data_IF_459101563198
#
_entry.id   IF_459101563198
#
_cell.length_a   1.000
_cell.length_b   1.000
_cell.length_c   1.000
_cell.angle_alpha   90.00
_cell.angle_beta   90.00
_cell.angle_gamma   90.00
#
_symmetry.space_group_name_H-M   'P 1'
#
loop_
_entity.id
_entity.type
_entity.pdbx_description
1 polymer ?
#
# COMPACT_ATOMS: atom_id res chain seq x y z
N UNK A 1 44.38 14.57 -13.21
CA UNK A 1 42.83 14.73 -14.38
C UNK A 1 41.85 14.16 -13.51
N UNK A 2 40.95 15.73 -13.81
CA UNK A 2 39.88 16.24 -12.77
C UNK A 2 38.78 15.48 -13.73
N UNK A 3 38.16 14.96 -12.65
CA UNK A 3 37.00 13.83 -13.09
C UNK A 3 35.33 14.88 -12.46
N UNK A 4 35.28 15.70 -13.22
CA UNK A 4 33.83 16.95 -12.86
C UNK A 4 32.66 15.67 -13.42
N UNK A 5 32.07 15.50 -12.16
CA UNK A 5 30.96 14.15 -11.97
C UNK A 5 29.82 15.28 -12.91
N UNK A 6 28.80 15.00 -14.43
CA UNK A 6 27.97 15.22 -14.53
C UNK A 6 26.49 14.59 -13.66
N UNK A 7 25.77 15.89 -13.34
CA UNK A 7 24.62 15.35 -12.43
C UNK A 7 23.32 14.69 -13.97
N UNK A 8 23.68 13.82 -14.19
CA UNK A 8 22.66 13.18 -15.10
C UNK A 8 21.36 12.61 -14.43
N UNK A 9 20.52 13.33 -14.10
CA UNK A 9 19.25 13.35 -13.88
C UNK A 9 18.41 12.12 -14.38
N UNK A 10 18.35 10.93 -14.27
CA UNK A 10 17.44 10.12 -14.80
C UNK A 10 16.49 9.51 -14.00
N UNK A 11 15.74 10.73 -14.04
CA UNK A 11 14.03 10.53 -14.44
C UNK A 11 13.66 8.84 -15.06
N UNK A 12 13.41 8.03 -14.23
CA UNK A 12 12.69 6.86 -14.85
C UNK A 12 11.98 6.84 -15.64
N UNK A 13 11.76 6.12 -16.86
CA UNK A 13 11.15 6.33 -17.82
C UNK A 13 10.00 5.22 -17.99
N UNK A 14 9.67 4.70 -17.07
CA UNK A 14 8.77 3.77 -16.66
C UNK A 14 7.32 4.43 -16.19
N UNK A 15 7.03 6.11 -16.08
CA UNK A 15 5.88 6.44 -15.51
C UNK A 15 5.18 6.19 -16.81
N UNK A 16 3.87 6.02 -17.02
CA UNK A 16 3.05 5.72 -18.02
C UNK A 16 2.48 7.22 -17.56
N UNK A 17 2.31 7.32 -18.65
CA UNK A 17 1.28 8.77 -19.03
C UNK A 17 -0.58 8.85 -18.92
N UNK A 18 -0.71 8.89 -17.52
CA UNK A 18 -2.03 9.01 -17.92
C UNK A 18 -2.41 10.35 -18.47
N UNK A 19 -3.10 9.89 -19.76
CA UNK A 19 -4.02 11.05 -20.38
C UNK A 19 -5.65 10.21 -20.99
N UNK A 20 -6.38 9.58 -20.15
CA UNK A 20 -7.75 9.33 -20.67
C UNK A 20 -8.28 9.58 -19.39
N UNK A 21 -9.50 10.23 -19.00
CA UNK A 21 -10.66 10.34 -18.80
C UNK A 21 -11.02 11.52 -18.25
N UNK A 22 -11.50 12.48 -19.02
CA UNK A 22 -12.17 13.84 -18.35
C UNK A 22 -13.97 14.27 -19.03
N UNK A 23 -14.36 12.80 -19.82
CA UNK A 23 -15.94 12.42 -20.27
C UNK A 23 -16.90 11.87 -19.61
N UNK A 24 -16.92 11.47 -18.25
CA UNK A 24 -17.80 10.55 -17.71
C UNK A 24 -18.05 10.71 -16.40
N UNK A 25 -18.30 12.27 -16.27
CA UNK A 25 -19.24 12.46 -14.92
C UNK A 25 -19.85 13.64 -14.89
N UNK A 26 -21.18 13.24 -15.11
CA UNK A 26 -22.68 13.91 -15.22
C UNK A 26 -23.71 12.54 -15.09
N UNK A 27 -24.09 12.28 -13.43
CA UNK A 27 -25.61 12.01 -13.40
C UNK A 27 -25.32 10.95 -12.42
N UNK A 28 -25.18 11.32 -10.87
CA UNK A 28 -25.54 10.55 -9.95
C UNK A 28 -25.92 12.19 -8.89
N UNK A 29 -27.05 12.12 -8.98
CA UNK A 29 -28.02 13.23 -7.84
C UNK A 29 -29.65 12.42 -7.89
N UNK A 30 -29.68 11.53 -6.92
CA UNK A 30 -31.15 11.40 -6.53
C UNK A 30 -30.84 9.97 -6.05
N UNK A 31 -30.16 9.61 -4.69
CA UNK A 31 -30.86 8.83 -3.53
C UNK A 31 -30.15 9.28 -2.59
N UNK A 32 -30.46 9.74 -1.73
CA UNK A 32 -30.23 9.85 -0.34
C UNK A 32 -31.47 11.35 0.32
N UNK A 33 -32.89 10.18 0.17
CA UNK A 33 -34.32 10.28 0.84
C UNK A 33 -34.85 9.38 1.60
N UNK A 34 -34.48 8.73 2.41
CA UNK A 34 -35.19 7.95 3.37
C UNK A 34 -33.88 7.21 4.30
N UNK A 35 -34.16 7.50 5.84
CA UNK A 35 -33.90 7.01 6.81
C UNK A 35 -33.97 7.79 8.26
N UNK A 36 -35.09 8.16 8.60
CA UNK A 36 -35.10 9.06 9.87
C UNK A 36 -35.54 7.93 10.67
N UNK A 37 -34.77 7.79 12.01
CA UNK A 37 -34.96 7.14 13.49
C UNK A 37 -36.02 6.53 13.34
N UNK A 38 -35.93 5.44 14.04
CA UNK A 38 -36.56 5.09 15.87
C UNK A 38 -36.18 5.30 16.53
N UNK A 39 -36.64 6.07 18.25
CA UNK A 39 -36.51 5.81 19.15
C UNK A 39 -36.65 4.49 20.00
N UNK A 40 -36.14 4.18 21.11
CA UNK A 40 -36.24 2.82 21.98
C UNK A 40 -37.93 2.90 22.69
N UNK A 41 -37.90 2.11 23.38
CA UNK A 41 -39.53 2.17 24.06
C UNK A 41 -39.01 1.40 25.53
N UNK A 42 -39.56 2.03 26.48
CA UNK A 42 -38.90 1.71 27.87
C UNK A 42 -39.03 0.29 28.25
N UNK A 43 -38.73 -0.39 29.22
CA UNK A 43 -38.94 -1.09 30.78
C UNK A 43 -40.08 -1.79 30.46
N UNK A 44 -39.51 -2.78 31.12
CA UNK A 44 -40.47 -3.95 31.74
C UNK A 44 -39.37 -4.33 33.19
N UNK A 45 -40.08 -4.25 34.44
CA UNK A 45 -39.43 -4.75 35.79
C UNK A 45 -39.49 -6.09 36.10
N UNK A 46 -39.08 -7.48 36.45
CA UNK A 46 -39.86 -7.99 36.52
C UNK A 46 -38.69 -8.81 37.56
N UNK A 47 -38.41 -8.73 39.35
CA UNK A 47 -38.19 -9.23 40.60
C UNK A 47 -38.64 -10.83 40.41
N UNK A 48 -37.71 -11.69 40.47
CA UNK A 48 -37.99 -13.17 41.28
C UNK A 48 -36.81 -13.88 41.60
N UNK A 49 -36.95 -13.82 43.37
CA UNK A 49 -35.82 -14.81 44.05
C UNK A 49 -36.14 -16.35 43.64
N UNK A 50 -34.71 -16.95 44.32
CA UNK A 50 -34.48 -18.37 44.71
C UNK A 50 -34.30 -19.56 43.65
N UNK A 51 -33.47 -20.06 43.29
CA UNK A 51 -32.71 -21.09 43.19
C UNK A 51 -31.67 -21.52 43.56
N UNK A 52 -30.92 -21.64 44.56
CA UNK A 52 -30.09 -22.40 45.01
C UNK A 52 -30.08 -23.72 45.08
N UNK A 53 -29.05 -24.48 44.75
CA UNK A 53 -28.40 -25.93 45.14
C UNK A 53 -28.85 -26.88 43.87
N UNK A 54 -28.16 -27.03 43.18
CA UNK A 54 -27.86 -28.31 42.25
C UNK A 54 -27.02 -28.04 41.00
N UNK A 55 -25.46 -27.51 41.07
CA UNK A 55 -24.62 -27.14 40.01
C UNK A 55 -23.38 -26.95 40.39
N UNK A 56 -22.67 -28.74 41.19
CA UNK A 56 -21.24 -28.93 41.47
C UNK A 56 -20.85 -30.14 40.28
N UNK A 57 -21.66 -30.90 39.98
CA UNK A 57 -20.95 -32.01 39.57
C UNK A 57 -21.30 -32.13 37.87
N UNK A 58 -21.45 -31.17 37.15
CA UNK A 58 -21.66 -31.09 35.14
C UNK A 58 -20.38 -29.78 34.89
N UNK A 59 -19.34 -29.49 36.02
CA UNK A 59 -18.27 -28.69 35.45
C UNK A 59 -17.04 -29.13 34.58
N UNK A 60 -17.28 -30.47 34.81
CA UNK A 60 -15.69 -31.53 34.29
C UNK A 60 -16.01 -32.13 32.83
N UNK A 61 -17.44 -31.78 32.01
CA UNK A 61 -17.90 -32.44 30.63
C UNK A 61 -18.12 -31.56 29.93
N UNK A 62 -17.89 -30.08 29.89
CA UNK A 62 -17.99 -29.13 29.02
C UNK A 62 -16.32 -29.47 28.97
N UNK A 63 -15.41 -30.27 28.38
CA UNK A 63 -14.44 -29.92 27.46
C UNK A 63 -14.92 -29.07 26.92
N UNK A 64 -14.38 -27.69 26.86
CA UNK A 64 -14.56 -27.27 25.61
C UNK A 64 -13.68 -27.62 24.13
N UNK A 65 -14.76 -28.02 23.52
CA UNK A 65 -14.66 -28.25 21.67
C UNK A 65 -13.94 -26.79 21.81
N UNK A 66 -13.18 -26.02 22.23
CA UNK A 66 -12.28 -25.35 21.40
C UNK A 66 -12.49 -25.31 19.88
N UNK A 67 -13.63 -25.19 19.57
CA UNK A 67 -13.49 -25.27 17.50
C UNK A 67 -13.05 -24.06 17.60
N UNK A 68 -11.30 -24.81 16.74
CA UNK A 68 -10.85 -24.12 16.01
C UNK A 68 -11.11 -23.24 15.13
N UNK A 69 -11.53 -21.96 15.75
CA UNK A 69 -12.27 -20.61 14.42
C UNK A 69 -10.93 -20.71 13.71
N UNK A 70 -10.30 -21.60 12.38
CA UNK A 70 -10.27 -21.53 11.56
C UNK A 70 -10.17 -20.13 10.98
N UNK A 71 -9.37 -19.40 10.25
CA UNK A 71 -8.77 -18.09 10.06
C UNK A 71 -9.94 -17.86 9.01
N UNK A 72 -10.71 -16.63 8.46
CA UNK A 72 -11.48 -17.05 7.51
C UNK A 72 -10.34 -16.46 6.17
N UNK A 73 -9.00 -15.52 6.92
CA UNK A 73 -8.62 -15.29 5.41
C UNK A 73 -7.80 -16.48 5.16
N UNK A 74 -7.98 -17.61 6.06
CA UNK A 74 -7.28 -18.80 4.88
C UNK A 74 -7.96 -19.73 4.02
N UNK A 75 -9.82 -19.64 4.61
CA UNK A 75 -10.51 -20.22 3.44
C UNK A 75 -10.55 -19.65 2.05
N UNK A 76 -10.67 -17.70 2.51
CA UNK A 76 -10.78 -16.83 1.77
C UNK A 76 -10.62 -15.65 1.34
N UNK A 77 -9.09 -15.31 1.40
CA UNK A 77 -8.55 -14.14 1.97
C UNK A 77 -9.05 -12.99 1.25
N UNK A 78 -9.77 -13.20 -0.61
CA UNK A 78 -10.38 -12.17 -0.84
C UNK A 78 -11.98 -11.54 -0.69
N UNK A 79 -12.65 -13.16 0.00
CA UNK A 79 -13.98 -13.00 0.55
C UNK A 79 -14.20 -12.11 1.77
N UNK A 80 -12.74 -12.24 2.51
CA UNK A 80 -12.52 -12.00 3.84
C UNK A 80 -12.36 -10.54 4.12
N UNK A 81 -10.86 -10.16 3.25
CA UNK A 81 -10.24 -8.83 3.05
C UNK A 81 -11.43 -7.90 2.50
N UNK A 82 -12.13 -8.35 1.28
CA UNK A 82 -12.90 -7.08 0.59
C UNK A 82 -14.50 -7.00 0.64
N UNK A 83 -14.64 -8.36 1.19
CA UNK A 83 -16.36 -7.79 1.63
C UNK A 83 -16.78 -7.23 2.66
N UNK A 84 -16.20 -7.57 3.62
CA UNK A 84 -16.49 -6.63 4.86
C UNK A 84 -16.07 -5.58 4.61
N UNK A 85 -15.25 -4.92 3.82
CA UNK A 85 -14.42 -3.61 3.58
C UNK A 85 -15.50 -2.85 2.70
N UNK A 86 -16.24 -3.44 1.63
CA UNK A 86 -16.97 -2.67 0.63
C UNK A 86 -18.13 -1.55 1.23
N UNK A 87 -18.31 -2.32 2.19
CA UNK A 87 -19.32 -0.58 3.29
C UNK A 87 -18.82 0.07 4.36
N UNK A 88 -18.07 -0.64 4.72
CA UNK A 88 -16.65 0.37 5.33
C UNK A 88 -16.00 1.46 4.27
N UNK A 89 -15.44 0.74 3.22
CA UNK A 89 -15.01 1.87 1.75
C UNK A 89 -16.23 2.57 1.24
N UNK A 90 -17.34 2.41 1.67
CA UNK A 90 -18.74 3.46 0.70
C UNK A 90 -18.62 5.16 1.70
N UNK A 91 -18.25 4.43 3.54
CA UNK A 91 -18.45 5.46 3.93
C UNK A 91 -17.51 6.08 4.06
N UNK A 92 -15.85 5.54 4.29
CA UNK A 92 -14.19 6.05 4.13
C UNK A 92 -14.33 6.79 2.06
N UNK A 93 -15.01 6.70 1.50
CA UNK A 93 -14.82 7.18 0.45
C UNK A 93 -15.83 8.22 0.71
N UNK A 94 -16.86 8.56 1.20
CA UNK A 94 -17.84 9.62 1.78
C UNK A 94 -16.65 10.60 2.82
N UNK A 95 -16.52 10.39 3.57
CA UNK A 95 -15.15 10.67 4.18
C UNK A 95 -14.15 11.28 3.51
N UNK A 96 -13.55 10.76 3.03
CA UNK A 96 -12.54 11.17 2.62
C UNK A 96 -12.70 12.28 1.05
N UNK A 97 -14.07 12.15 0.16
CA UNK A 97 -14.53 12.71 -0.61
C UNK A 97 -15.03 14.10 -0.04
N UNK A 98 -15.81 14.07 1.16
CA UNK A 98 -15.62 15.13 1.92
C UNK A 98 -14.22 16.20 2.13
N UNK A 99 -13.66 15.06 2.87
CA UNK A 99 -12.26 16.36 3.40
C UNK A 99 -11.33 16.89 2.13
N UNK A 100 -12.12 16.03 1.39
CA UNK A 100 -10.71 16.56 0.17
C UNK A 100 -11.52 18.06 -0.68
N UNK A 101 -12.85 17.91 -0.86
CA UNK A 101 -13.76 18.80 -0.68
C UNK A 101 -13.32 20.42 0.17
N UNK A 102 -13.40 19.78 1.20
CA UNK A 102 -12.89 20.95 2.39
C UNK A 102 -11.54 21.33 2.24
N UNK A 103 -10.33 20.48 1.85
CA UNK A 103 -9.51 20.95 1.44
C UNK A 103 -9.17 21.97 0.40
N UNK A 104 -9.87 21.32 -0.77
CA UNK A 104 -9.56 21.89 -1.80
C UNK A 104 -10.22 23.16 -1.78
N UNK A 105 -11.20 23.37 -1.08
CA UNK A 105 -12.14 24.83 -0.38
C UNK A 105 -11.34 26.19 0.14
N UNK A 106 -10.30 25.08 0.86
CA UNK A 106 -9.65 26.25 1.85
C UNK A 106 -8.74 26.71 1.02
N UNK A 107 -7.99 25.62 0.20
CA UNK A 107 -6.74 25.58 -0.74
C UNK A 107 -7.20 26.75 -1.48
N UNK A 108 -8.34 27.11 -2.23
CA UNK A 108 -8.91 27.94 -3.27
C UNK A 108 -9.02 29.29 -2.45
N UNK A 109 -9.31 29.18 -1.48
CA UNK A 109 -9.05 30.54 -0.81
C UNK A 109 -8.04 31.12 -0.24
N UNK A 110 -7.37 30.21 -0.04
CA UNK A 110 -5.89 31.22 0.65
C UNK A 110 -4.91 30.93 -0.48
N UNK A 111 -5.09 30.29 -1.98
CA UNK A 111 -4.21 30.61 -3.53
C UNK A 111 -4.78 31.43 -4.13
N UNK A 112 -6.12 32.36 -3.89
CA UNK A 112 -6.64 32.95 -4.88
C UNK A 112 -5.75 34.48 -4.67
N UNK A 113 -5.76 35.36 -3.66
CA UNK A 113 -4.94 36.72 -2.97
C UNK A 113 -2.91 36.30 -4.02
N UNK A 114 -1.99 34.79 -3.84
CA UNK A 114 -1.37 34.67 -4.17
C UNK A 114 -0.95 34.66 -5.34
N UNK A 115 -1.85 34.14 -6.24
CA UNK A 115 -2.35 33.76 -7.84
C UNK A 115 -2.63 35.00 -8.12
N UNK A 116 -3.53 36.30 -7.88
CA UNK A 116 -3.40 37.63 -8.92
C UNK A 116 -1.94 38.38 -8.09
N UNK A 117 -1.59 38.26 -7.15
CA UNK A 117 -0.29 39.08 -6.93
C UNK A 117 0.73 38.47 -8.32
N UNK A 118 1.15 37.34 -8.23
CA UNK A 118 1.98 36.32 -9.24
C UNK A 118 1.51 36.96 -9.94
N UNK A 119 0.28 37.07 -10.90
CA UNK A 119 -0.39 38.06 -12.13
C UNK A 119 0.41 39.06 -12.73
N UNK A 120 0.36 39.83 -11.24
CA UNK A 120 0.79 41.36 -11.35
C UNK A 120 2.78 41.51 -12.14
N UNK A 121 3.54 40.25 -11.37
CA UNK A 121 4.80 39.99 -11.25
C UNK A 121 4.87 39.45 -12.67
N UNK A 122 4.16 38.82 -13.64
CA UNK A 122 4.08 37.94 -14.62
C UNK A 122 3.78 38.35 -15.56
N UNK A 123 4.45 38.80 -16.89
CA UNK A 123 3.66 39.44 -18.05
C UNK A 123 2.77 38.23 -18.66
N UNK A 124 1.31 39.63 -19.00
CA UNK A 124 -0.01 39.02 -19.44
C UNK A 124 0.70 37.71 -20.84
N UNK A 125 1.58 38.32 -21.45
CA UNK A 125 1.83 37.47 -22.46
C UNK A 125 2.90 36.29 -22.46
N UNK A 126 3.14 35.77 -21.19
CA UNK A 126 3.57 34.63 -20.28
C UNK A 126 2.49 33.76 -20.02
N UNK A 127 1.63 33.54 -20.64
CA UNK A 127 0.70 32.70 -20.44
C UNK A 127 0.52 31.27 -19.64
N UNK A 128 1.31 30.33 -20.38
CA UNK A 128 2.14 29.13 -20.13
C UNK A 128 2.81 29.53 -18.56
N UNK A 129 3.91 30.40 -18.92
CA UNK A 129 4.48 30.63 -17.29
C UNK A 129 3.64 30.73 -15.88
N UNK A 130 2.59 31.94 -16.59
CA UNK A 130 1.28 31.95 -15.50
C UNK A 130 0.60 30.81 -15.15
N UNK A 131 0.62 30.04 -16.04
CA UNK A 131 -0.58 29.09 -15.90
C UNK A 131 0.15 27.99 -14.95
N UNK A 132 1.39 27.34 -15.04
CA UNK A 132 2.09 26.78 -14.17
C UNK A 132 2.73 27.18 -12.69
N UNK A 133 2.57 28.72 -12.73
CA UNK A 133 2.90 29.52 -11.02
C UNK A 133 1.52 29.47 -10.55
N UNK A 134 0.31 29.47 -11.42
CA UNK A 134 -1.08 29.25 -10.57
C UNK A 134 -0.96 27.82 -9.89
N UNK A 135 -0.61 26.98 -10.71
CA UNK A 135 -1.00 25.47 -10.47
C UNK A 135 -0.20 25.41 -9.23
N UNK A 136 1.08 25.71 -9.24
CA UNK A 136 2.17 25.13 -7.69
C UNK A 136 1.50 26.38 -7.13
N UNK A 137 1.16 27.47 -7.24
CA UNK A 137 0.65 27.81 -6.11
C UNK A 137 -0.46 27.02 -5.16
N UNK A 138 -1.74 27.04 -6.03
CA UNK A 138 -2.61 26.16 -5.64
C UNK A 138 -2.18 24.70 -5.16
N UNK A 139 -1.24 23.85 -5.82
CA UNK A 139 -0.72 22.68 -5.11
C UNK A 139 -0.40 22.89 -3.54
N UNK A 140 0.62 24.14 -3.36
CA UNK A 140 1.22 24.43 -2.26
C UNK A 140 0.12 24.32 -0.54
N UNK A 141 -1.06 25.75 -1.64
CA UNK A 141 -1.77 25.59 -0.40
C UNK A 141 -2.86 24.25 -0.67
N UNK A 142 -2.89 23.34 -1.16
CA UNK A 142 -3.74 21.97 -1.31
C UNK A 142 -2.91 20.88 0.14
N UNK A 143 -1.70 21.28 -0.29
CA UNK A 143 -1.09 20.49 0.55
C UNK A 143 -0.36 20.94 2.05
N UNK A 144 -0.88 22.58 2.42
CA UNK A 144 -0.40 22.81 3.21
C UNK A 144 -1.81 22.87 3.99
N UNK A 145 -2.93 22.91 3.50
CA UNK A 145 -4.63 22.70 4.29
C UNK A 145 -4.62 21.01 4.29
N UNK A 146 -3.91 20.05 3.89
CA UNK A 146 -4.04 18.64 3.57
C UNK A 146 -3.27 18.38 5.16
N UNK A 147 -2.14 19.14 5.62
CA UNK A 147 -0.97 18.99 6.30
C UNK A 147 -1.61 19.14 7.80
N UNK A 148 -2.29 20.52 7.77
CA UNK A 148 -3.60 20.95 8.89
C UNK A 148 -4.34 19.88 9.32
N UNK A 149 -4.81 18.82 8.32
CA UNK A 149 -6.12 18.37 8.30
C UNK A 149 -5.36 16.39 8.84
N UNK A 150 -3.91 16.45 9.12
CA UNK A 150 -3.68 15.21 9.04
C UNK A 150 -2.26 15.28 10.12
N UNK A 151 -2.46 16.93 11.23
CA UNK A 151 -1.81 17.27 12.12
C UNK A 151 -1.57 15.94 13.44
N UNK A 152 -0.35 15.38 13.70
CA UNK A 152 -0.36 14.28 14.49
C UNK A 152 -0.60 12.73 13.46
N UNK A 153 -0.76 13.13 12.74
CA UNK A 153 -0.70 11.34 12.21
C UNK A 153 0.68 11.34 11.18
N UNK A 154 0.80 12.05 10.48
CA UNK A 154 2.49 12.28 10.06
C UNK A 154 3.79 11.61 10.90
N UNK A 155 3.43 11.63 12.36
CA UNK A 155 4.10 11.11 13.53
C UNK A 155 4.19 9.53 13.76
N UNK A 156 3.03 9.06 13.01
CA UNK A 156 2.81 7.61 12.89
C UNK A 156 4.03 6.94 12.47
N UNK A 157 3.98 8.00 10.90
CA UNK A 157 5.56 7.08 10.02
C UNK A 157 6.46 7.87 9.51
N UNK A 158 6.48 9.46 10.20
CA UNK A 158 7.64 9.49 10.42
C UNK A 158 8.31 10.23 12.02
N UNK A 159 7.96 9.15 12.79
CA UNK A 159 8.32 9.18 14.34
C UNK A 159 9.97 8.36 13.99
N UNK A 160 10.99 8.87 14.53
CA UNK A 160 12.32 8.02 14.42
C UNK A 160 12.21 6.69 14.93
N UNK A 161 11.24 6.52 16.04
CA UNK A 161 11.24 5.04 16.92
C UNK A 161 10.46 3.92 15.72
N UNK A 162 9.68 4.79 15.44
CA UNK A 162 8.60 3.81 14.23
C UNK A 162 9.35 3.78 12.67
N UNK A 163 9.95 4.47 12.17
CA UNK A 163 11.00 4.56 10.71
C UNK A 163 11.97 3.21 11.63
N UNK A 164 12.65 3.27 12.57
CA UNK A 164 13.66 2.58 12.84
C UNK A 164 12.99 1.14 13.06
N UNK A 165 12.11 0.86 13.74
CA UNK A 165 10.95 -0.45 13.87
C UNK A 165 10.72 -0.73 12.57
N UNK A 166 10.58 0.05 11.37
CA UNK A 166 10.47 -0.30 9.93
C UNK A 166 11.53 -0.99 9.64
N UNK A 167 12.45 -0.54 9.65
CA UNK A 167 13.71 -0.66 8.73
C UNK A 167 14.43 -1.77 9.97
N UNK A 168 13.91 -2.03 11.02
CA UNK A 168 14.64 -3.79 11.66
C UNK A 168 13.55 -4.40 10.84
N UNK A 169 12.58 -4.67 11.20
CA UNK A 169 11.85 -5.11 10.69
C UNK A 169 12.29 -6.15 9.04
N UNK A 170 12.58 -4.92 8.30
CA UNK A 170 12.67 -5.32 6.81
C UNK A 170 14.46 -6.28 6.77
N UNK A 171 15.11 -5.68 7.94
CA UNK A 171 16.55 -5.79 8.37
C UNK A 171 16.45 -7.36 8.42
N UNK A 172 15.58 -7.81 9.74
CA UNK A 172 15.10 -8.90 9.89
C UNK A 172 14.99 -10.23 9.05
N UNK A 173 13.94 -9.01 8.07
CA UNK A 173 13.57 -10.05 6.82
C UNK A 173 14.63 -10.80 5.80
N UNK A 174 15.81 -9.96 5.75
CA UNK A 174 17.01 -9.64 4.90
C UNK A 174 17.73 -10.84 5.54
N UNK A 175 17.80 -11.15 6.93
CA UNK A 175 18.92 -11.87 7.61
C UNK A 175 18.17 -13.12 7.84
N UNK A 176 16.75 -13.36 7.48
CA UNK A 176 16.33 -14.59 7.62
C UNK A 176 16.28 -15.33 6.14
N UNK A 177 16.32 -14.61 5.37
CA UNK A 177 16.35 -14.96 3.93
C UNK A 177 17.24 -15.86 3.59
N UNK A 178 17.33 -16.89 2.05
CA UNK A 178 18.50 -17.43 2.10
C UNK A 178 19.79 -16.90 1.23
N UNK A 179 19.56 -15.58 1.00
CA UNK A 179 20.56 -14.80 0.27
C UNK A 179 21.86 -15.02 0.95
N UNK A 180 23.24 -15.11 -0.08
CA UNK A 180 24.68 -15.49 0.83
C UNK A 180 24.83 -13.70 1.53
N UNK A 181 25.90 -13.99 2.55
CA UNK A 181 25.89 -13.00 3.31
C UNK A 181 26.44 -11.73 2.90
N UNK A 182 27.01 -11.53 1.72
CA UNK A 182 27.57 -10.37 1.39
C UNK A 182 25.91 -9.79 0.30
N UNK A 183 25.18 -10.11 -0.02
CA UNK A 183 23.83 -9.74 -0.75
C UNK A 183 22.94 -9.34 0.59
N UNK A 184 22.97 -9.90 1.74
CA UNK A 184 22.46 -9.56 2.92
C UNK A 184 22.44 -8.29 3.60
N UNK A 185 24.27 -8.12 3.43
CA UNK A 185 24.59 -6.78 4.08
C UNK A 185 24.35 -5.45 2.99
N UNK A 186 24.46 -6.10 1.75
CA UNK A 186 23.95 -4.97 0.74
C UNK A 186 22.57 -4.86 0.90
N UNK A 187 21.59 -5.41 1.01
CA UNK A 187 20.62 -5.12 1.45
C UNK A 187 20.36 -4.35 2.37
N UNK A 188 20.78 -4.91 3.30
CA UNK A 188 20.98 -4.06 4.93
C UNK A 188 21.38 -2.52 4.61
N UNK A 189 22.37 -2.41 4.17
CA UNK A 189 22.70 -1.29 3.83
C UNK A 189 22.03 0.01 3.29
N UNK A 190 21.09 -0.80 2.11
CA UNK A 190 19.91 0.09 1.70
C UNK A 190 18.96 0.55 2.27
N UNK A 191 18.94 -0.58 3.31
CA UNK A 191 17.67 -0.42 3.85
C UNK A 191 18.04 1.27 4.97
N UNK A 192 19.37 0.55 5.72
CA UNK A 192 19.70 1.88 6.27
C UNK A 192 19.44 3.36 5.56
N UNK A 193 20.08 3.54 4.36
CA UNK A 193 20.12 4.69 3.86
C UNK A 193 18.88 5.18 3.48
N UNK A 194 17.23 4.41 3.12
CA UNK A 194 16.49 4.68 3.06
C UNK A 194 15.57 5.70 4.16
N UNK A 195 14.93 7.20 3.48
CA UNK A 195 14.59 7.86 4.46
C UNK A 195 13.27 7.77 4.14
N UNK A 196 12.75 7.56 5.19
CA UNK A 196 10.92 7.30 5.10
C UNK A 196 10.49 9.20 5.64
N UNK A 197 9.54 9.56 4.95
CA UNK A 197 9.03 11.12 5.14
C UNK A 197 7.61 11.28 4.60
N UNK A 198 6.74 12.13 5.08
CA UNK A 198 5.83 12.73 4.39
C UNK A 198 6.09 13.81 3.21
N UNK A 199 5.41 14.27 2.81
CA UNK A 199 5.80 15.22 1.56
C UNK A 199 5.99 16.26 1.96
N UNK A 200 6.00 17.08 3.23
CA UNK A 200 6.03 18.27 3.69
C UNK A 200 7.56 18.18 3.97
N UNK A 201 8.33 16.94 4.45
CA UNK A 201 9.48 16.76 4.97
C UNK A 201 10.56 16.71 3.35
N UNK A 202 10.25 15.96 2.72
CA UNK A 202 10.36 16.10 1.53
C UNK A 202 10.80 17.27 0.35
N UNK A 203 9.31 18.03 0.67
CA UNK A 203 9.63 19.71 0.34
C UNK A 203 10.92 20.39 0.66
N UNK A 204 10.96 20.35 2.05
CA UNK A 204 12.32 21.05 3.01
C UNK A 204 13.29 20.70 2.80
N UNK A 205 13.54 19.31 2.30
CA UNK A 205 14.50 18.54 2.45
C UNK A 205 15.75 18.40 0.68
N UNK A 206 14.85 19.26 -0.33
CA UNK A 206 15.01 18.64 -1.71
C UNK A 206 15.86 19.96 -2.29
N UNK A 207 14.95 21.07 -1.90
CA UNK A 207 15.33 22.24 -2.35
C UNK A 207 15.31 22.38 -3.93
N UNK A 208 13.88 21.25 -4.53
CA UNK A 208 13.84 20.88 -5.89
C UNK A 208 13.27 22.10 -6.82
N UNK A 209 13.87 22.49 -8.17
CA UNK A 209 12.93 23.20 -8.76
C UNK A 209 11.50 22.55 -8.65
N UNK A 210 9.96 23.80 -8.47
CA UNK A 210 8.77 23.47 -7.93
C UNK A 210 8.05 22.57 -9.16
N UNK A 211 8.49 22.75 -10.29
CA UNK A 211 8.39 21.96 -11.63
C UNK A 211 8.40 20.60 -11.60
N UNK A 212 9.53 19.72 -11.37
CA UNK A 212 10.19 18.38 -11.20
C UNK A 212 9.49 18.08 -9.86
N UNK A 213 9.17 18.71 -9.25
CA UNK A 213 8.53 18.55 -7.95
C UNK A 213 6.83 18.28 -8.37
N UNK A 214 6.43 19.26 -8.59
CA UNK A 214 4.57 18.98 -9.48
C UNK A 214 4.76 18.20 -10.07
N UNK A 215 5.43 17.45 -10.90
CA UNK A 215 5.39 16.54 -11.67
C UNK A 215 5.14 14.99 -11.00
N UNK A 216 6.49 14.85 -10.02
CA UNK A 216 6.88 13.99 -9.49
C UNK A 216 5.14 13.36 -8.59
N UNK A 217 5.08 14.16 -8.13
CA UNK A 217 3.69 14.41 -7.09
C UNK A 217 2.48 14.31 -7.91
N UNK A 218 2.29 14.71 -9.06
CA UNK A 218 0.89 14.81 -10.08
C UNK A 218 1.01 13.25 -10.28
N UNK A 219 2.03 12.65 -10.81
CA UNK A 219 1.80 11.29 -11.26
C UNK A 219 1.96 10.17 -10.00
N UNK A 220 2.19 10.40 -8.83
CA UNK A 220 2.46 9.72 -7.42
C UNK A 220 1.10 9.85 -6.55
N UNK A 221 0.92 10.81 -6.22
CA UNK A 221 0.00 11.72 -5.89
C UNK A 221 -1.18 12.32 -5.91
N UNK A 222 -1.69 12.27 -7.26
CA UNK A 222 -2.38 12.81 -8.64
C UNK A 222 -2.45 14.55 -8.19
N UNK A 223 -3.11 15.10 -8.98
CA UNK A 223 -3.10 16.31 -9.81
C UNK A 223 -3.56 17.38 -8.24
N UNK A 224 -4.17 16.68 -7.13
CA UNK A 224 -4.53 17.12 -6.00
C UNK A 224 -3.75 16.95 -4.38
N UNK A 225 -3.02 15.88 -4.87
CA UNK A 225 -1.78 15.55 -4.01
C UNK A 225 -2.47 14.51 -2.75
N UNK A 226 -3.93 13.97 -3.10
CA UNK A 226 -4.78 13.54 -2.42
C UNK A 226 -5.06 11.94 -2.82
N UNK A 227 -4.38 11.59 -3.97
CA UNK A 227 -4.67 10.27 -3.62
C UNK A 227 -4.01 9.49 -2.48
N UNK A 228 -4.44 8.25 -2.44
CA UNK A 228 -4.19 7.39 -0.91
C UNK A 228 -3.50 6.63 -1.65
N UNK A 229 -1.97 6.46 -1.46
CA UNK A 229 -0.89 6.42 -1.88
C UNK A 229 0.64 6.14 -1.22
N UNK A 230 1.31 5.42 -1.22
CA UNK A 230 2.83 5.63 -1.27
C UNK A 230 3.93 5.63 -2.36
N UNK A 231 4.95 5.62 -2.40
CA UNK A 231 6.19 5.51 -3.32
C UNK A 231 7.47 5.42 -3.06
N UNK A 232 7.98 4.46 -3.58
CA UNK A 232 9.72 4.31 -3.91
C UNK A 232 10.24 5.77 -4.26
N UNK A 233 11.29 6.11 -4.53
CA UNK A 233 11.79 7.38 -5.22
C UNK A 233 13.43 7.57 -4.82
N UNK A 234 14.07 8.05 -5.82
CA UNK A 234 15.61 8.39 -5.33
C UNK A 234 16.10 9.80 -5.86
N UNK A 235 16.72 10.43 -5.38
CA UNK A 235 17.18 11.86 -5.28
C UNK A 235 18.53 12.31 -5.03
N UNK A 236 19.27 12.48 -5.98
CA UNK A 236 20.74 11.97 -5.86
C UNK A 236 21.13 10.86 -5.40
N UNK A 237 21.91 10.92 -3.93
CA UNK A 237 22.76 9.52 -3.79
C UNK A 237 21.21 8.97 -2.96
N UNK A 238 20.27 9.72 -2.26
CA UNK A 238 19.17 9.46 -0.96
C UNK A 238 18.11 8.71 -1.72
N UNK A 239 17.73 7.33 -1.21
CA UNK A 239 16.55 6.90 -0.98
C UNK A 239 15.68 7.11 -0.50
N UNK A 240 14.05 7.44 -0.76
CA UNK A 240 12.86 7.83 -0.29
C UNK A 240 11.29 6.69 -0.09
N UNK A 241 11.23 7.01 1.14
CA UNK A 241 9.92 6.38 0.69
C UNK A 241 8.92 7.43 1.14
N UNK A 242 7.88 8.01 0.35
CA UNK A 242 6.77 9.39 0.34
C UNK A 242 5.49 8.63 0.55
N UNK A 243 5.06 9.11 1.54
CA UNK A 243 3.41 8.84 1.87
C UNK A 243 2.89 10.03 0.97
N UNK A 244 1.98 9.95 0.51
CA UNK A 244 0.82 10.71 0.18
C UNK A 244 -0.25 11.50 1.04
N UNK A 245 -0.85 12.38 1.06
CA UNK A 245 -1.93 12.66 2.12
C UNK A 245 -3.00 12.78 2.21
N UNK A 246 -2.96 11.74 0.72
CA UNK A 246 -4.22 11.18 0.89
C UNK A 246 -4.40 9.48 1.66
N UNK A 247 -2.88 9.57 1.91
CA UNK A 247 -3.08 8.09 2.58
C UNK A 247 -3.31 8.29 3.95
N UNK A 248 -2.53 9.35 4.49
CA UNK A 248 -2.42 9.40 5.92
C UNK A 248 -3.98 9.55 6.17
N UNK A 249 -4.76 10.93 5.35
CA UNK A 249 -5.98 10.68 5.92
C UNK A 249 -6.65 9.18 5.47
N UNK A 250 -6.90 8.44 4.82
CA UNK A 250 -7.40 7.09 5.08
C UNK A 250 -7.10 6.75 6.50
N UNK A 251 -5.75 6.51 7.09
CA UNK A 251 -4.90 6.16 8.28
C UNK A 251 -6.00 7.22 9.53
N UNK A 252 -6.50 7.93 9.59
CA UNK A 252 -6.85 8.91 10.43
C UNK A 252 -8.38 8.60 10.76
N UNK A 253 -8.79 7.09 10.16
CA UNK A 253 -10.10 6.96 10.77
C UNK A 253 -9.68 5.71 12.10
N UNK A 254 -8.60 5.47 11.94
CA UNK A 254 -8.08 4.04 12.34
C UNK A 254 -8.31 4.94 13.97
N UNK A 255 -8.46 3.72 14.77
CA UNK A 255 -9.15 4.41 16.28
C UNK A 255 -8.01 4.53 17.36
N UNK A 256 -6.88 4.23 17.28
CA UNK A 256 -5.60 4.47 17.55
C UNK A 256 -4.01 4.53 16.66
N UNK A 257 -2.97 5.49 17.48
CA UNK A 257 -1.64 4.83 16.93
C UNK A 257 -1.47 3.58 16.44
N UNK A 258 -1.91 2.38 17.35
CA UNK A 258 -1.11 1.44 16.83
C UNK A 258 -1.94 0.45 15.84
N UNK A 259 -3.05 1.20 15.37
CA UNK A 259 -3.72 0.37 13.86
C UNK A 259 -3.42 1.71 13.41
N UNK A 260 -3.22 2.59 13.05
CA UNK A 260 -2.42 3.41 12.25
C UNK A 260 -1.40 2.93 11.36
N UNK A 261 -0.45 2.12 12.61
CA UNK A 261 0.80 1.80 12.16
C UNK A 261 0.62 0.15 11.46
N UNK A 262 -0.43 0.03 11.98
CA UNK A 262 -0.83 -1.54 11.32
C UNK A 262 -0.88 -1.34 9.92
N UNK A 263 -1.76 -0.44 9.69
CA UNK A 263 -2.86 -0.35 8.10
C UNK A 263 -1.86 0.35 7.69
N UNK A 264 -0.59 0.83 7.65
CA UNK A 264 0.59 1.45 6.75
C UNK A 264 1.86 0.64 6.80
N UNK A 265 2.20 -0.44 7.83
CA UNK A 265 3.27 -0.81 7.76
C UNK A 265 3.60 -1.34 6.04
N UNK A 266 2.14 -2.53 5.79
CA UNK A 266 2.75 -3.15 4.90
C UNK A 266 2.98 -2.12 3.50
N UNK A 267 2.60 -0.92 3.31
CA UNK A 267 2.48 0.13 2.24
C UNK A 267 4.33 0.50 1.96
N UNK A 268 4.24 1.15 3.50
CA UNK A 268 5.51 1.64 3.90
C UNK A 268 6.78 0.47 3.44
N UNK A 269 6.73 -0.85 3.90
CA UNK A 269 7.24 -1.75 3.85
C UNK A 269 7.71 -2.39 2.41
N UNK A 270 6.61 -2.18 1.45
CA UNK A 270 6.62 -2.30 -0.01
C UNK A 270 7.15 -1.51 -1.17
N UNK A 271 7.00 -0.16 -0.28
CA UNK A 271 8.11 0.96 -0.66
C UNK A 271 9.39 0.82 -0.63
N UNK A 272 9.71 0.04 0.54
CA UNK A 272 10.86 0.03 0.83
C UNK A 272 11.74 -1.21 -0.01
N UNK A 273 10.73 -2.51 -0.34
CA UNK A 273 11.12 -3.54 -1.12
C UNK A 273 11.27 -2.99 -2.74
N UNK A 274 10.90 -2.06 -3.05
CA UNK A 274 11.16 -1.74 -4.00
C UNK A 274 12.73 -0.86 -4.73
N UNK A 275 13.34 -0.39 -4.04
CA UNK A 275 14.74 0.00 -3.45
C UNK A 275 15.76 -1.28 -3.53
N UNK A 276 14.88 -2.36 -3.36
CA UNK A 276 15.72 -4.19 -3.26
C UNK A 276 15.25 -4.49 -4.08
N UNK A 277 14.40 -4.40 -5.41
CA UNK A 277 13.58 -5.62 -5.83
C UNK A 277 14.80 -5.54 -7.52
N UNK A 278 13.97 -6.41 -8.29
CA UNK A 278 14.98 -6.59 -9.46
C UNK A 278 15.30 -5.85 -10.34
N UNK A 279 14.78 -4.23 -10.59
CA UNK A 279 15.36 -3.45 -10.87
C UNK A 279 16.72 -2.41 -10.66
N UNK A 280 16.95 -2.96 -9.54
CA UNK A 280 18.34 -2.41 -8.67
C UNK A 280 19.23 -3.17 -8.31
N UNK A 281 18.49 -4.80 -7.89
CA UNK A 281 19.54 -5.33 -7.80
C UNK A 281 19.68 -6.70 -8.28
N UNK A 282 18.83 -6.76 -9.66
CA UNK A 282 18.93 -7.63 -10.89
C UNK A 282 18.35 -9.05 -11.54
N UNK A 283 18.06 -8.87 -12.06
CA UNK A 283 16.90 -10.41 -12.58
C UNK A 283 17.88 -11.76 -11.89
N UNK A 284 19.04 -12.02 -12.35
CA UNK A 284 19.45 -13.43 -11.55
C UNK A 284 19.34 -13.52 -9.95
N UNK A 285 19.36 -12.20 -9.14
CA UNK A 285 18.68 -12.38 -7.75
C UNK A 285 17.52 -13.09 -7.55
N UNK A 286 16.70 -12.74 -8.40
CA UNK A 286 14.84 -13.30 -7.91
C UNK A 286 14.72 -14.40 -8.66
N UNK A 287 15.63 -14.89 -9.66
CA UNK A 287 15.22 -16.01 -10.55
C UNK A 287 14.49 -16.95 -10.16
N UNK A 288 14.77 -17.55 -8.73
CA UNK A 288 13.86 -18.77 -8.02
C UNK A 288 12.46 -18.24 -8.10
N UNK A 289 12.46 -17.25 -7.46
CA UNK A 289 11.14 -16.49 -7.07
C UNK A 289 10.03 -16.30 -8.36
N UNK A 290 11.25 -15.50 -9.19
CA UNK A 290 10.39 -15.22 -10.67
C UNK A 290 10.06 -16.44 -11.49
N UNK A 291 10.70 -17.51 -11.34
CA UNK A 291 10.90 -18.96 -12.07
C UNK A 291 9.78 -19.64 -11.45
N UNK A 292 9.65 -19.66 -10.51
CA UNK A 292 8.08 -20.10 -9.66
C UNK A 292 7.04 -19.63 -10.22
N UNK A 293 6.95 -18.28 -10.74
CA UNK A 293 5.75 -17.61 -10.50
C UNK A 293 5.58 -17.60 -12.26
N UNK A 294 6.32 -18.03 -12.85
CA UNK A 294 6.66 -18.00 -14.44
C UNK A 294 6.20 -19.63 -14.44
N UNK A 295 6.15 -20.38 -14.00
CA UNK A 295 5.84 -21.54 -14.01
C UNK A 295 4.46 -22.09 -13.20
N UNK A 296 3.81 -21.07 -12.45
CA UNK A 296 2.98 -21.73 -12.07
C UNK A 296 1.78 -20.57 -11.87
N UNK A 297 1.82 -19.54 -11.86
CA UNK A 297 0.84 -18.20 -12.07
C UNK A 297 0.73 -17.10 -13.09
N UNK A 298 1.63 -17.53 -14.23
CA UNK A 298 1.73 -16.36 -15.67
C UNK A 298 0.55 -16.15 -16.25
N UNK A 299 -0.51 -17.18 -16.27
CA UNK A 299 -2.28 -17.06 -16.34
C UNK A 299 -2.72 -16.26 -15.61
N UNK A 300 -2.25 -15.61 -14.85
CA UNK A 300 -3.20 -14.89 -14.06
C UNK A 300 -2.36 -13.08 -14.04
N UNK A 301 -1.44 -13.07 -15.08
CA UNK A 301 -0.71 -11.56 -15.25
C UNK A 301 -1.25 -11.23 -16.31
N UNK A 302 -2.16 -9.76 -16.94
CA UNK A 302 -2.19 -9.51 -18.45
C UNK A 302 -0.76 -9.30 -19.06
N UNK A 303 -0.96 -9.05 -20.23
CA UNK A 303 0.47 -9.18 -20.97
C UNK A 303 0.33 -7.54 -21.37
N UNK A 304 1.35 -6.85 -21.50
CA UNK A 304 1.36 -5.60 -21.95
C UNK A 304 1.27 -5.33 -23.25
N UNK A 305 1.56 -4.76 -23.92
CA UNK A 305 2.00 -4.88 -25.57
C UNK A 305 3.34 -5.17 -25.93
N UNK A 306 4.38 -4.95 -24.93
CA UNK A 306 5.61 -5.27 -25.10
C UNK A 306 5.76 -6.66 -24.61
N UNK A 307 4.98 -6.88 -24.04
CA UNK A 307 4.90 -8.70 -23.77
C UNK A 307 4.29 -9.79 -24.35
N UNK A 308 3.11 -8.84 -25.31
CA UNK A 308 2.47 -9.64 -26.53
C UNK A 308 3.27 -9.67 -27.98
N UNK A 309 4.08 -8.39 -28.12
CA UNK A 309 5.16 -8.29 -29.13
C UNK A 309 6.01 -9.56 -29.18
N UNK A 310 6.61 -9.52 -27.78
CA UNK A 310 7.65 -10.48 -27.45
C UNK A 310 7.75 -11.78 -27.43
N UNK A 311 6.16 -12.11 -26.73
CA UNK A 311 5.80 -13.71 -26.67
C UNK A 311 5.53 -13.79 -27.89
N UNK A 312 4.61 -13.17 -29.07
CA UNK A 312 4.90 -13.28 -30.78
C UNK A 312 5.87 -13.86 -31.37
N UNK A 313 7.14 -12.97 -30.77
CA UNK A 313 8.05 -13.51 -31.84
C UNK A 313 8.62 -14.41 -31.38
N UNK A 314 8.79 -14.64 -29.67
CA UNK A 314 9.10 -16.40 -29.37
C UNK A 314 7.85 -17.10 -29.03
N UNK A 315 7.60 -17.79 -29.31
CA UNK A 315 5.93 -18.49 -29.39
C UNK A 315 6.60 -19.57 -29.62
N UNK A 316 7.37 -20.04 -29.97
CA UNK A 316 8.22 -21.47 -30.10
C UNK A 316 8.74 -21.64 -28.80
N UNK A 317 9.14 -21.00 -27.44
CA UNK A 317 9.50 -20.74 -26.64
C UNK A 317 8.65 -19.94 -25.43
N UNK A 318 7.61 -20.77 -25.02
CA UNK A 318 6.65 -20.81 -23.96
C UNK A 318 7.40 -20.09 -22.68
N UNK A 319 8.09 -20.60 -22.34
CA UNK A 319 9.12 -20.26 -20.64
C UNK A 319 9.75 -18.79 -21.28
N UNK A 320 10.40 -18.51 -22.06
CA UNK A 320 10.81 -16.68 -22.38
C UNK A 320 9.94 -16.44 -22.16
N UNK A 321 8.72 -16.39 -23.21
CA UNK A 321 7.38 -15.82 -22.91
C UNK A 321 6.81 -15.57 -21.37
N UNK A 322 6.92 -16.40 -20.55
CA UNK A 322 6.06 -16.50 -19.84
C UNK A 322 7.11 -15.86 -18.26
N UNK A 323 8.20 -16.02 -18.52
CA UNK A 323 9.72 -15.04 -17.93
C UNK A 323 9.70 -13.53 -18.08
N UNK A 324 8.77 -13.60 -18.89
CA UNK A 324 8.94 -11.82 -19.86
C UNK A 324 7.97 -11.74 -19.00
N UNK A 325 6.66 -12.15 -19.39
CA UNK A 325 5.38 -11.44 -18.71
C UNK A 325 5.89 -11.29 -17.08
N UNK A 326 6.45 -12.04 -16.18
CA UNK A 326 6.96 -12.08 -15.58
C UNK A 326 7.63 -10.98 -14.43
N UNK A 327 8.67 -10.62 -15.43
CA UNK A 327 9.63 -9.85 -15.23
C UNK A 327 9.28 -8.30 -15.36
N UNK A 328 7.92 -7.91 -16.29
CA UNK A 328 6.99 -7.05 -16.26
C UNK A 328 6.90 -6.85 -14.62
N UNK A 329 6.18 -7.61 -14.27
CA UNK A 329 5.77 -7.53 -12.36
C UNK A 329 6.19 -7.79 -11.68
N UNK A 330 7.67 -8.15 -11.78
CA UNK A 330 8.51 -8.75 -10.61
C UNK A 330 9.46 -7.60 -9.59
N UNK A 331 9.24 -6.42 -10.06
CA UNK A 331 9.14 -4.89 -8.82
C UNK A 331 8.35 -5.49 -8.18
N UNK A 332 6.97 -4.85 -8.26
CA UNK A 332 5.56 -5.31 -7.53
C UNK A 332 5.51 -6.32 -6.79
N UNK A 333 5.79 -7.51 -7.50
CA UNK A 333 5.79 -8.82 -6.67
C UNK A 333 6.92 -8.91 -5.43
N UNK A 334 7.97 -8.43 -5.95
CA UNK A 334 9.29 -8.42 -5.23
C UNK A 334 8.75 -7.63 -4.05
N UNK A 335 8.48 -6.61 -4.18
CA UNK A 335 8.27 -5.33 -3.11
C UNK A 335 7.40 -5.95 -2.44
N UNK A 336 5.78 -6.90 -2.29
CA UNK A 336 5.01 -7.19 -1.69
C UNK A 336 5.71 -8.74 -1.04
N UNK A 337 6.47 -9.30 -1.69
CA UNK A 337 7.30 -10.14 -0.80
C UNK A 337 7.96 -9.88 0.09
N UNK A 338 8.54 -8.53 0.28
CA UNK A 338 9.47 -7.91 1.06
C UNK A 338 8.56 -6.93 2.81
N UNK A 339 7.14 -6.67 1.65
CA UNK A 339 6.47 -6.30 2.97
C UNK A 339 5.48 -7.05 3.72
N UNK A 340 5.15 -8.49 2.98
CA UNK A 340 4.62 -9.38 3.37
C UNK A 340 6.15 -9.68 4.73
N UNK A 341 7.05 -10.05 4.65
CA UNK A 341 8.08 -10.39 5.45
C UNK A 341 7.87 -9.56 6.48
N UNK A 342 7.91 -7.93 6.47
CA UNK A 342 7.80 -7.16 7.37
C UNK A 342 7.10 -7.18 8.37
N UNK A 343 5.75 -7.42 7.83
CA UNK A 343 4.13 -7.37 8.17
C UNK A 343 4.51 -8.86 9.26
N UNK A 344 4.49 -9.72 8.96
CA UNK A 344 4.83 -11.55 9.38
C UNK A 344 5.93 -11.14 10.71
N UNK A 345 6.91 -10.15 10.67
CA UNK A 345 8.01 -10.41 11.84
C UNK A 345 7.40 -9.19 12.70
N UNK A 346 6.72 -8.01 12.13
CA UNK A 346 6.14 -7.46 13.06
C UNK A 346 4.83 -7.98 13.92
N UNK A 347 3.83 -8.87 12.95
CA UNK A 347 3.21 -9.32 14.24
C UNK A 347 3.42 -10.48 14.95
N UNK A 348 4.56 -11.17 14.89
CA UNK A 348 5.24 -12.31 15.49
C UNK A 348 6.05 -11.00 17.06
N UNK A 349 6.61 -9.92 16.35
CA UNK A 349 7.27 -9.13 17.50
C UNK A 349 5.97 -8.77 18.64
N UNK A 350 4.98 -7.94 18.42
CA UNK A 350 3.99 -8.53 18.98
C UNK A 350 2.93 -9.08 19.69
N UNK A 351 3.37 -10.36 19.64
CA UNK A 351 2.55 -11.64 20.21
C UNK A 351 1.07 -11.05 19.29
N UNK A 352 0.69 -10.83 18.25
CA UNK A 352 -0.61 -10.69 17.89
C UNK A 352 -1.52 -12.52 17.99
N UNK A 353 -2.74 -11.90 18.47
CA UNK A 353 -3.57 -12.55 18.90
C UNK A 353 -3.30 -13.68 17.08
N UNK A 354 -4.25 -14.67 16.97
CA UNK A 354 -5.16 -15.08 15.62
C UNK A 354 -6.01 -14.04 15.18
N UNK A 355 -6.75 -13.73 15.86
CA UNK A 355 -8.14 -12.59 15.84
C UNK A 355 -7.43 -11.00 15.51
N UNK A 356 -6.11 -10.63 15.98
CA UNK A 356 -5.38 -9.52 16.02
C UNK A 356 -4.55 -9.53 14.67
N UNK A 357 -4.38 -10.70 14.32
CA UNK A 357 -3.73 -11.02 12.96
C UNK A 357 -4.66 -11.06 12.07
N UNK A 358 -5.17 -11.53 11.96
CA UNK A 358 -6.65 -11.16 10.96
C UNK A 358 -7.20 -10.02 10.51
N UNK A 359 -7.15 -9.04 12.01
CA UNK A 359 -7.84 -7.65 11.84
C UNK A 359 -6.30 -7.24 11.02
N UNK A 360 -4.77 -7.19 11.60
CA UNK A 360 -3.72 -6.33 10.97
C UNK A 360 -4.06 -7.10 9.14
N UNK A 361 -3.90 -8.15 8.82
CA UNK A 361 -3.77 -8.52 7.41
C UNK A 361 -5.23 -7.91 7.04
N UNK A 362 -6.59 -7.66 7.49
CA UNK A 362 -8.02 -7.14 6.77
C UNK A 362 -7.21 -5.64 6.92
N UNK A 363 -7.02 -4.99 7.66
CA UNK A 363 -6.31 -3.45 7.67
C UNK A 363 -5.34 -3.15 6.31
N UNK A 364 -4.28 -3.92 6.28
CA UNK A 364 -3.16 -3.80 5.70
C UNK A 364 -3.50 -4.05 4.32
N UNK A 365 -4.30 -4.86 3.98
CA UNK A 365 -4.85 -5.41 2.31
C UNK A 365 -6.00 -4.72 1.71
N UNK A 366 -6.48 -3.91 2.28
CA UNK A 366 -7.74 -3.47 1.62
C UNK A 366 -7.72 -2.72 1.03
N UNK A 367 -6.78 -1.89 0.58
CA UNK A 367 -6.46 -1.23 -0.28
C UNK A 367 -6.09 -1.89 -1.46
N UNK A 368 -5.84 -2.91 -1.47
CA UNK A 368 -5.64 -3.90 -3.06
C UNK A 368 -6.88 -4.15 -3.29
N UNK A 369 -8.07 -4.21 -3.10
CA UNK A 369 -9.01 -5.01 -3.34
C UNK A 369 -9.85 -4.05 -4.35
N UNK A 370 -10.20 -4.85 -5.73
CA UNK A 370 -10.97 -4.14 -6.71
C UNK A 370 -9.72 -3.15 -7.63
N UNK A 371 -8.62 -3.37 -7.20
CA UNK A 371 -7.69 -2.68 -7.88
C UNK A 371 -7.33 -4.10 -9.36
N UNK A 372 -7.25 -3.26 -10.57
CA UNK A 372 -7.12 -4.01 -11.59
C UNK A 372 -5.79 -4.32 -12.30
N UNK A 373 -5.38 -5.18 -13.10
CA UNK A 373 -4.09 -5.56 -13.50
C UNK A 373 -3.46 -4.34 -14.59
N UNK A 374 -2.72 -3.75 -14.22
CA UNK A 374 -1.81 -2.26 -14.94
C UNK A 374 -0.90 -2.77 -15.86
N UNK A 375 -0.66 -3.85 -16.25
CA UNK A 375 0.82 -4.73 -16.96
C UNK A 375 2.44 -4.73 -15.87
N UNK A 376 2.17 -3.54 -15.17
CA UNK A 376 3.07 -3.54 -14.12
C UNK A 376 2.09 -3.77 -12.90
N UNK A 377 1.68 -3.44 -12.36
CA UNK A 377 0.96 -3.93 -10.91
C UNK A 377 0.19 -4.80 -11.51
N UNK A 378 0.03 -6.17 -10.75
CA UNK A 378 -0.67 -7.26 -11.10
C UNK A 378 -1.84 -6.81 -10.08
N UNK A 379 -2.98 -7.28 -10.54
CA UNK A 379 -4.62 -6.87 -9.56
C UNK A 379 -4.38 -7.79 -8.36
N UNK A 380 -5.20 -6.87 -7.49
CA UNK A 380 -5.14 -7.00 -6.49
C UNK A 380 -6.21 -8.36 -5.58
N UNK A 381 -6.35 -9.21 -6.74
CA UNK A 381 -6.90 -10.20 -6.62
C UNK A 381 -5.75 -10.80 -6.55
N UNK A 382 -4.83 -11.16 -7.83
CA UNK A 382 -3.89 -12.07 -7.33
C UNK A 382 -2.90 -11.41 -6.21
N UNK A 383 -3.06 -10.25 -5.46
CA UNK A 383 -1.73 -10.26 -4.80
C UNK A 383 -2.26 -10.90 -3.43
N UNK A 384 -3.86 -10.84 -3.25
CA UNK A 384 -4.23 -11.17 -2.19
C UNK A 384 -4.95 -12.47 -2.21
N UNK A 385 -5.74 -13.08 -3.18
CA UNK A 385 -6.01 -13.90 -3.30
C UNK A 385 -5.26 -15.17 -3.86
N UNK A 386 -3.97 -15.23 -4.40
CA UNK A 386 -2.75 -15.69 -4.82
C UNK A 386 -1.59 -15.94 -3.56
N UNK A 387 -0.97 -14.57 -3.80
CA UNK A 387 0.22 -14.20 -3.25
C UNK A 387 0.14 -14.16 -1.31
N UNK A 388 -0.73 -13.60 -0.50
CA UNK A 388 -1.18 -13.26 0.12
C UNK A 388 -1.65 -15.53 0.67
N UNK A 389 -2.42 -15.70 0.08
CA UNK A 389 -3.16 -17.23 0.48
C UNK A 389 -1.83 -18.09 0.78
N UNK A 390 -0.76 -18.01 -0.53
CA UNK A 390 0.01 -18.87 -0.18
C UNK A 390 1.48 -18.70 0.50
N UNK A 391 1.17 -17.43 0.91
CA UNK A 391 2.71 -17.12 1.93
C UNK A 391 2.60 -18.44 3.07
N UNK A 392 4.07 -18.86 3.10
CA UNK A 392 4.04 -19.63 4.00
C UNK A 392 4.05 -19.57 4.98
N UNK A 393 4.74 -18.07 6.08
CA UNK A 393 4.95 -17.57 7.02
C UNK A 393 3.93 -17.24 7.15
N UNK A 394 2.60 -16.45 6.63
CA UNK A 394 1.44 -16.33 6.73
C UNK A 394 0.31 -17.84 7.33
N UNK A 395 0.54 -18.63 6.76
CA UNK A 395 -0.20 -19.93 6.11
C UNK A 395 0.33 -20.67 7.78
N UNK A 396 1.42 -20.34 8.43
CA UNK A 396 2.16 -20.87 9.55
C UNK A 396 1.54 -20.44 10.73
N UNK A 397 1.36 -18.97 10.67
CA UNK A 397 1.27 -18.26 11.49
C UNK A 397 -0.22 -18.16 11.99
N UNK A 398 -1.19 -18.26 11.12
CA UNK A 398 -2.70 -18.57 11.32
C UNK A 398 -2.83 -19.79 11.47
N UNK A 399 -2.19 -20.58 11.32
CA UNK A 399 -2.81 -22.55 11.48
C UNK A 399 -3.09 -22.67 10.09
N UNK A 400 -3.58 -22.35 9.12
CA UNK A 400 -4.44 -22.37 8.07
C UNK A 400 -4.00 -23.96 7.51
N UNK A 401 -5.15 -24.77 8.14
CA UNK A 401 -4.71 -26.06 7.71
C UNK A 401 -5.06 -26.45 6.22
N UNK A 402 -5.21 -27.51 5.54
CA UNK A 402 -4.94 -27.49 4.23
C UNK A 402 -5.97 -27.38 3.49
N UNK A 403 -7.25 -27.26 4.24
CA UNK A 403 -8.58 -26.46 3.52
C UNK A 403 -8.34 -25.23 2.91
N UNK A 404 -8.10 -25.16 1.46
CA UNK A 404 -8.51 -24.61 0.14
C UNK A 404 -7.67 -24.24 -0.04
N UNK A 405 -6.20 -24.21 0.32
CA UNK A 405 -5.00 -24.03 -0.12
C UNK A 405 -4.44 -24.91 -1.42
N UNK A 406 -4.37 -24.03 -2.57
CA UNK A 406 -4.45 -24.10 -3.75
C UNK A 406 -2.96 -25.45 -4.12
N UNK A 407 -3.43 -26.14 -5.12
CA UNK A 407 -2.41 -27.08 -5.71
C UNK A 407 -1.02 -26.85 -5.83
N UNK A 408 -0.88 -25.68 -6.27
CA UNK A 408 0.20 -24.73 -6.74
C UNK A 408 1.19 -24.58 -5.23
N UNK A 409 2.59 -24.67 -5.68
CA UNK A 409 3.13 -24.07 -4.40
C UNK A 409 2.89 -22.31 -4.22
N UNK A 410 3.78 -22.02 -2.65
CA UNK A 410 3.75 -20.99 -2.80
C UNK A 410 5.69 -20.04 -3.49
N UNK A 411 5.22 -19.32 -4.28
CA UNK A 411 6.64 -19.02 -5.01
C UNK A 411 6.95 -17.94 -3.69
N UNK A 412 8.35 -18.43 -3.29
CA UNK A 412 9.39 -17.27 -2.05
C UNK A 412 10.64 -16.80 -3.05
N UNK A 413 11.51 -16.40 -2.48
CA UNK A 413 12.99 -15.57 -2.77
C UNK A 413 13.99 -17.05 -3.09
N UNK A 414 13.34 -17.95 -2.35
CA UNK A 414 14.13 -19.39 -2.46
C UNK A 414 13.55 -19.99 -3.93
N UNK A 415 12.19 -19.70 -3.78
CA UNK A 415 11.54 -20.99 -5.31
C UNK A 415 10.54 -21.22 -4.90
N UNK A 416 9.68 -22.05 -5.13
CA UNK A 416 8.72 -22.82 -5.08
C UNK A 416 8.78 -24.17 -3.90
N UNK A 417 7.73 -23.16 -2.61
CA UNK A 417 7.78 -24.25 -1.46
C UNK A 417 6.11 -24.75 -1.41
N UNK A 418 5.96 -25.81 -1.01
CA UNK A 418 5.24 -26.72 -0.90
C UNK A 418 4.51 -25.98 0.48
N UNK A 419 2.72 -26.22 0.43
CA UNK A 419 2.20 -25.44 1.67
C UNK A 419 1.10 -27.01 2.20
#
# INVERSE_FOLDING_TARGET
>A
MGFTPKSDYFLDKSLPFYSGNLRKFLKVTEYLKLYANPSPPNGVVMKSKSLVLACALTAAAFSFSAFSQESTVCADPLKKICTETQAQRAQRDIYINKLKSEIAAEASKASGPRIEEMKKNISKFHFIKRAIQSYKIRNQEIMRAAKKRVVGIETVVTDPANVNLLKSYMKRGISESRFDNTTKIVMSGIIDQIIVGNFGDFLERTGMEDNILAQLLNNACGSDGMVANAFATTLGNDKYVLICPGFLITMSQEPDMRERFNSILLAISHEMGHHLDNSKLGNELYKPFMGCLADNYVDKFNKTDDDKKFCKKNEKDPAACNMKVVTSHAGELIADAWGMKALNIHARSQNYSFAETDALLVSSWANLCGTGDEGIHPSGDFRIGTSLRTNPDIVDYLACGNAGVSNKPACTFEGAVSI
#
